data_IF_404622340969
#
_entry.id   IF_404622340969
#
_cell.length_a   1.000
_cell.length_b   1.000
_cell.length_c   1.000
_cell.angle_alpha   90.00
_cell.angle_beta   90.00
_cell.angle_gamma   90.00
#
_symmetry.space_group_name_H-M   'P 1'
#
loop_
_entity.id
_entity.type
_entity.pdbx_description
1 polymer ?
#
# COMPACT_ATOMS: atom_id res chain seq x y z
N UNK A 1 -31.06 15.42 -38.42
CA UNK A 1 -29.93 15.05 -37.44
C UNK A 1 -29.62 13.96 -36.71
N UNK A 2 -29.65 12.91 -37.22
CA UNK A 2 -29.44 11.56 -36.64
C UNK A 2 -28.32 11.59 -35.64
N UNK A 3 -28.56 11.72 -33.99
CA UNK A 3 -27.36 11.29 -33.49
C UNK A 3 -27.37 10.11 -33.35
N UNK A 4 -27.01 8.92 -34.09
CA UNK A 4 -26.38 7.51 -33.05
C UNK A 4 -25.81 7.61 -31.99
N UNK A 5 -25.97 8.12 -30.90
CA UNK A 5 -25.72 7.67 -29.74
C UNK A 5 -25.38 6.53 -29.18
N UNK A 6 -24.81 5.68 -29.58
CA UNK A 6 -24.44 4.26 -28.81
C UNK A 6 -24.24 3.95 -27.55
N UNK A 7 -25.25 3.84 -26.89
CA UNK A 7 -25.64 3.78 -25.58
C UNK A 7 -24.73 2.84 -25.56
N UNK A 8 -23.88 2.46 -24.31
CA UNK A 8 -22.89 1.27 -23.80
C UNK A 8 -24.01 0.58 -22.66
N UNK A 9 -23.46 -0.69 -22.38
CA UNK A 9 -24.52 -1.69 -21.72
C UNK A 9 -24.09 -1.33 -20.28
N UNK A 10 -23.42 -0.77 -19.76
CA UNK A 10 -22.97 -0.27 -18.37
C UNK A 10 -23.88 0.97 -18.18
N UNK A 11 -24.13 2.06 -19.07
CA UNK A 11 -24.78 3.19 -18.92
C UNK A 11 -25.87 2.46 -18.67
N UNK A 12 -26.47 1.66 -19.33
CA UNK A 12 -27.98 0.98 -19.22
C UNK A 12 -28.01 0.44 -18.20
N UNK A 13 -27.49 -0.77 -17.64
CA UNK A 13 -27.23 -1.67 -16.26
C UNK A 13 -27.27 -0.08 -15.40
N UNK A 14 -26.19 1.05 -15.05
CA UNK A 14 -26.38 1.90 -14.15
C UNK A 14 -27.82 2.53 -14.28
N UNK A 15 -28.55 2.93 -15.08
CA UNK A 15 -29.37 3.31 -15.05
C UNK A 15 -30.89 2.29 -14.50
N UNK A 16 -30.76 1.40 -14.97
CA UNK A 16 -31.68 0.20 -14.16
C UNK A 16 -31.63 0.10 -13.07
N UNK A 17 -30.09 0.39 -12.25
CA UNK A 17 -30.23 0.48 -11.36
C UNK A 17 -29.99 1.76 -10.40
N UNK A 18 -30.50 2.73 -10.80
CA UNK A 18 -30.89 3.77 -10.12
C UNK A 18 -29.38 4.62 -10.04
N UNK A 19 -28.36 4.12 -10.74
CA UNK A 19 -27.11 4.65 -10.41
C UNK A 19 -26.67 5.67 -10.68
N UNK A 20 -27.62 6.35 -11.84
CA UNK A 20 -27.04 7.78 -12.45
C UNK A 20 -27.67 9.12 -11.76
N UNK A 21 -26.84 10.10 -12.01
CA UNK A 21 -27.16 11.59 -11.38
C UNK A 21 -28.79 12.08 -12.51
N UNK A 22 -29.37 13.00 -11.79
CA UNK A 22 -30.38 13.68 -12.24
C UNK A 22 -30.29 13.63 -13.64
N UNK A 23 -29.23 15.03 -13.92
CA UNK A 23 -29.33 15.09 -15.04
C UNK A 23 -28.89 14.23 -16.32
N UNK A 24 -27.93 13.48 -15.71
CA UNK A 24 -27.55 11.70 -17.02
C UNK A 24 -29.03 11.20 -16.94
N UNK A 25 -29.79 10.99 -16.13
CA UNK A 25 -30.74 10.09 -16.02
C UNK A 25 -31.79 11.17 -16.95
N UNK A 26 -32.38 12.26 -17.12
CA UNK A 26 -32.49 13.24 -18.20
C UNK A 26 -32.47 12.66 -19.42
N UNK A 27 -30.77 12.82 -19.51
CA UNK A 27 -30.82 12.52 -21.17
C UNK A 27 -30.85 11.28 -21.62
N UNK A 28 -30.60 10.61 -20.71
CA UNK A 28 -30.39 9.13 -21.44
C UNK A 28 -32.37 8.77 -21.52
N UNK A 29 -33.29 8.75 -20.41
CA UNK A 29 -34.73 8.93 -20.45
C UNK A 29 -35.08 9.33 -22.30
N UNK A 30 -34.49 10.34 -22.35
CA UNK A 30 -34.69 11.47 -24.16
C UNK A 30 -34.61 10.18 -25.03
N UNK A 31 -33.31 9.94 -24.74
CA UNK A 31 -32.65 9.02 -25.39
C UNK A 31 -33.57 7.76 -26.02
N UNK A 32 -33.70 6.86 -24.58
CA UNK A 32 -34.53 5.72 -24.82
C UNK A 32 -36.27 6.24 -25.31
N UNK A 33 -36.90 7.08 -24.58
CA UNK A 33 -38.10 8.04 -25.43
C UNK A 33 -37.96 8.06 -26.99
N UNK A 34 -37.37 7.83 -27.67
CA UNK A 34 -36.82 7.69 -28.95
C UNK A 34 -36.11 6.36 -30.58
N UNK A 35 -36.55 5.62 -28.98
CA UNK A 35 -35.77 4.50 -29.44
C UNK A 35 -36.43 2.97 -29.32
N UNK A 36 -37.10 2.68 -29.97
CA UNK A 36 -38.18 1.51 -29.39
C UNK A 36 -37.12 0.43 -29.33
N UNK A 37 -35.83 -0.23 -30.01
CA UNK A 37 -34.86 -1.24 -29.58
C UNK A 37 -34.60 -1.00 -28.20
N UNK A 38 -33.79 0.14 -28.01
CA UNK A 38 -32.92 0.50 -26.66
C UNK A 38 -34.37 0.11 -25.45
N UNK A 39 -35.71 0.88 -25.84
CA UNK A 39 -36.42 0.43 -24.77
C UNK A 39 -36.92 -0.56 -24.48
N UNK A 40 -36.77 -1.67 -25.67
CA UNK A 40 -37.18 -3.19 -25.20
C UNK A 40 -35.92 -3.80 -24.29
N UNK A 41 -34.98 -3.37 -24.40
CA UNK A 41 -33.72 -4.05 -24.15
C UNK A 41 -33.80 -3.47 -22.22
N UNK A 42 -33.78 -2.12 -22.06
CA UNK A 42 -34.49 -1.37 -20.63
C UNK A 42 -35.46 -2.25 -20.37
N UNK A 43 -36.18 -2.74 -20.91
CA UNK A 43 -37.53 -3.57 -19.84
C UNK A 43 -37.46 -4.89 -20.10
N UNK A 44 -36.07 -5.98 -21.12
CA UNK A 44 -35.79 -7.03 -20.52
C UNK A 44 -34.67 -6.80 -19.45
N UNK A 45 -33.64 -6.28 -19.14
CA UNK A 45 -32.90 -5.50 -17.91
C UNK A 45 -33.66 -5.51 -16.89
N UNK A 46 -34.96 -5.19 -16.75
CA UNK A 46 -35.77 -4.24 -15.64
C UNK A 46 -36.75 -5.72 -14.97
N UNK A 47 -37.17 -6.50 -16.04
CA UNK A 47 -37.16 -7.85 -15.96
C UNK A 47 -36.51 -8.94 -15.19
N UNK A 48 -35.51 -9.43 -15.81
CA UNK A 48 -34.24 -9.57 -15.15
C UNK A 48 -33.86 -9.27 -14.08
N UNK A 49 -33.83 -8.19 -13.52
CA UNK A 49 -33.85 -7.87 -12.42
C UNK A 49 -34.45 -8.04 -11.25
N UNK A 50 -35.82 -8.24 -11.24
CA UNK A 50 -37.28 -8.55 -10.57
C UNK A 50 -37.07 -10.27 -10.32
N UNK A 51 -36.83 -10.97 -11.44
CA UNK A 51 -37.00 -11.85 -11.73
C UNK A 51 -36.21 -12.79 -10.64
N UNK A 52 -34.58 -12.66 -10.31
CA UNK A 52 -33.28 -12.39 -9.35
C UNK A 52 -33.95 -12.21 -8.09
N UNK A 53 -34.40 -10.88 -7.43
CA UNK A 53 -34.59 -10.11 -6.83
C UNK A 53 -35.91 -11.58 -5.87
N UNK A 54 -36.52 -11.72 -7.03
CA UNK A 54 -37.26 -12.76 -6.34
C UNK A 54 -37.32 -14.45 -6.06
N UNK A 55 -36.39 -14.44 -6.92
CA UNK A 55 -35.28 -16.02 -6.70
C UNK A 55 -34.57 -16.24 -5.66
N UNK A 56 -34.09 -15.08 -4.77
CA UNK A 56 -32.99 -14.61 -3.83
C UNK A 56 -33.80 -14.37 -2.59
N UNK A 57 -35.24 -13.87 -2.89
CA UNK A 57 -35.92 -13.10 -1.53
C UNK A 57 -36.24 -14.33 -0.49
N UNK A 58 -36.23 -15.40 -0.24
CA UNK A 58 -35.34 -16.56 0.72
C UNK A 58 -34.89 -17.58 0.32
N UNK A 59 -33.08 -17.04 0.69
CA UNK A 59 -31.91 -18.18 0.31
C UNK A 59 -32.17 -19.63 0.90
N UNK A 60 -32.33 -20.52 0.56
CA UNK A 60 -32.04 -21.64 1.37
C UNK A 60 -31.04 -21.64 2.16
N UNK A 61 -32.07 -21.79 3.71
CA UNK A 61 -31.25 -21.79 4.92
C UNK A 61 -30.49 -23.22 4.93
N UNK A 62 -28.95 -23.00 5.43
CA UNK A 62 -28.58 -23.65 5.78
C UNK A 62 -29.12 -24.64 6.84
N UNK A 63 -29.52 -25.86 6.42
CA UNK A 63 -30.14 -26.76 6.89
C UNK A 63 -28.75 -27.63 7.74
N UNK A 64 -28.56 -27.00 8.92
CA UNK A 64 -27.50 -28.10 9.83
C UNK A 64 -27.74 -29.02 10.08
N UNK A 65 -27.42 -30.13 9.51
CA UNK A 65 -27.80 -31.62 9.00
C UNK A 65 -28.50 -31.70 10.82
N UNK A 66 -29.40 -32.22 10.71
CA UNK A 66 -30.04 -33.09 12.43
C UNK A 66 -29.24 -34.30 12.46
N UNK A 67 -27.82 -34.15 12.75
CA UNK A 67 -27.41 -35.28 13.30
C UNK A 67 -28.21 -36.22 14.15
N UNK A 68 -28.70 -37.21 13.89
CA UNK A 68 -29.17 -38.14 14.91
C UNK A 68 -28.33 -38.83 16.05
N UNK A 69 -27.29 -38.35 16.29
CA UNK A 69 -26.53 -39.01 16.98
C UNK A 69 -27.35 -39.12 18.68
N UNK A 70 -27.30 -40.48 18.36
CA UNK A 70 -27.99 -41.61 19.58
C UNK A 70 -27.15 -41.31 20.83
N UNK A 71 -27.19 -39.98 21.51
CA UNK A 71 -26.38 -40.19 22.74
C UNK A 71 -26.97 -40.76 23.98
N UNK A 72 -26.23 -42.00 23.98
CA UNK A 72 -26.11 -42.83 25.27
C UNK A 72 -25.85 -41.49 26.44
N UNK A 73 -26.80 -41.71 27.60
CA UNK A 73 -26.71 -41.24 28.58
C UNK A 73 -25.62 -40.56 29.51
N UNK A 74 -24.20 -40.31 29.64
CA UNK A 74 -23.44 -40.25 29.98
C UNK A 74 -23.40 -38.96 31.25
N UNK A 75 -22.92 -38.79 32.36
CA UNK A 75 -23.62 -37.88 33.46
C UNK A 75 -22.39 -36.37 33.00
N UNK A 76 -23.88 -35.35 32.96
CA UNK A 76 -22.90 -34.06 31.99
C UNK A 76 -22.01 -33.76 32.81
N UNK A 77 -21.95 -34.15 34.52
CA UNK A 77 -20.87 -33.01 35.25
C UNK A 77 -19.61 -33.04 34.94
N UNK A 78 -19.04 -34.20 34.23
CA UNK A 78 -17.63 -34.91 33.59
C UNK A 78 -17.19 -34.56 32.27
N UNK A 79 -18.27 -33.84 31.09
CA UNK A 79 -17.98 -33.28 30.39
C UNK A 79 -18.02 -31.68 30.22
N UNK A 80 -17.98 -31.20 31.06
CA UNK A 80 -18.74 -29.96 31.06
C UNK A 80 -16.64 -29.52 31.57
N UNK A 81 -16.16 -30.32 32.67
CA UNK A 81 -14.57 -29.97 33.11
C UNK A 81 -13.45 -30.18 32.12
N UNK A 82 -13.97 -30.93 31.34
CA UNK A 82 -12.89 -31.50 30.22
C UNK A 82 -13.00 -30.42 28.86
N UNK A 83 -14.00 -29.82 28.35
CA UNK A 83 -14.73 -28.78 27.60
C UNK A 83 -13.87 -27.51 27.95
N UNK A 84 -13.67 -26.97 29.44
CA UNK A 84 -13.49 -25.85 30.77
C UNK A 84 -11.89 -25.97 30.74
N UNK A 85 -11.26 -26.87 30.71
CA UNK A 85 -10.01 -27.34 30.68
C UNK A 85 -9.19 -26.80 28.95
N UNK A 86 -10.11 -27.49 27.90
CA UNK A 86 -9.34 -27.51 26.43
C UNK A 86 -9.58 -25.96 26.09
N UNK A 87 -10.73 -25.52 26.52
CA UNK A 87 -10.95 -23.94 25.95
C UNK A 87 -9.45 -23.09 26.73
N UNK A 88 -9.50 -23.27 28.35
CA UNK A 88 -8.52 -22.62 29.18
C UNK A 88 -6.52 -22.91 28.09
N UNK A 89 -6.37 -24.32 27.14
CA UNK A 89 -5.15 -24.92 26.73
C UNK A 89 -5.33 -23.89 25.37
N UNK A 90 -5.99 -23.47 24.74
CA UNK A 90 -6.46 -23.06 23.53
C UNK A 90 -6.45 -21.77 23.74
N UNK A 91 -6.74 -20.83 24.57
CA UNK A 91 -6.95 -20.16 25.11
C UNK A 91 -5.00 -19.41 25.19
N UNK A 92 -4.53 -20.27 26.02
CA UNK A 92 -3.27 -19.88 25.98
C UNK A 92 -2.21 -19.79 25.35
N UNK A 93 -2.37 -21.03 24.24
CA UNK A 93 -1.73 -21.38 23.23
C UNK A 93 -1.66 -19.93 22.01
N UNK A 94 -3.21 -20.08 22.20
CA UNK A 94 -3.62 -18.61 21.27
C UNK A 94 -3.27 -17.27 21.63
N UNK A 95 -3.12 -16.92 22.90
CA UNK A 95 -2.69 -15.56 23.51
C UNK A 95 -1.51 -15.20 22.97
N UNK A 96 -0.61 -16.28 23.65
CA UNK A 96 0.60 -16.16 23.60
C UNK A 96 1.31 -16.36 22.10
N UNK A 97 0.73 -17.51 21.45
CA UNK A 97 1.03 -17.12 19.85
C UNK A 97 0.54 -15.72 19.20
N UNK A 98 -0.95 -15.24 19.44
CA UNK A 98 -0.96 -13.92 19.12
C UNK A 98 -0.45 -12.76 19.34
N UNK A 99 0.25 -12.49 20.68
CA UNK A 99 0.95 -11.72 21.16
C UNK A 99 2.20 -11.32 20.71
N UNK A 100 2.84 -12.13 20.40
CA UNK A 100 4.39 -12.77 19.39
C UNK A 100 4.28 -12.55 18.21
N UNK A 101 2.77 -12.75 17.43
CA UNK A 101 2.47 -12.26 16.00
C UNK A 101 2.25 -10.71 16.56
N UNK A 102 1.58 -10.36 17.13
CA UNK A 102 1.56 -9.11 17.07
C UNK A 102 2.64 -8.16 16.95
N UNK A 103 3.39 -8.92 18.30
CA UNK A 103 4.76 -7.72 18.69
C UNK A 103 5.84 -7.62 16.96
N UNK A 104 5.50 -8.87 16.48
CA UNK A 104 6.57 -8.57 15.24
C UNK A 104 5.13 -8.21 13.88
N UNK A 105 3.71 -8.06 13.78
CA UNK A 105 3.55 -7.74 13.21
C UNK A 105 2.73 -6.23 12.86
N UNK A 106 3.86 -5.14 13.12
CA UNK A 106 3.77 -3.91 13.53
C UNK A 106 4.55 -3.57 11.81
N UNK A 107 5.19 -4.68 10.70
CA UNK A 107 5.70 -4.63 9.99
C UNK A 107 5.16 -5.62 9.10
N UNK A 108 3.94 -5.61 8.01
CA UNK A 108 3.66 -5.83 6.82
C UNK A 108 2.85 -4.83 5.82
N UNK A 109 4.08 -3.84 5.56
CA UNK A 109 3.34 -3.08 4.64
C UNK A 109 3.76 -3.96 3.45
N UNK A 110 2.89 -4.87 2.72
CA UNK A 110 2.80 -5.91 1.45
C UNK A 110 3.09 -4.57 0.13
N UNK A 111 2.97 -3.74 0.17
CA UNK A 111 3.34 -2.26 -0.72
C UNK A 111 4.53 -1.91 -0.54
N UNK A 112 5.41 -1.87 -0.06
CA UNK A 112 6.92 -1.37 -0.23
C UNK A 112 7.65 -2.97 -0.91
N UNK A 113 7.88 -3.69 -0.20
CA UNK A 113 8.63 -4.39 -1.48
C UNK A 113 8.09 -5.27 -1.98
N UNK A 114 6.58 -4.96 -2.89
CA UNK A 114 6.17 -4.70 -4.33
C UNK A 114 6.53 -3.50 -4.75
N UNK A 115 6.65 -2.39 -4.34
CA UNK A 115 7.40 -1.00 -4.93
C UNK A 115 8.48 -1.26 -5.44
N UNK A 116 9.01 -1.43 -4.14
CA UNK A 116 11.39 -1.85 -4.29
C UNK A 116 11.54 -3.24 -5.48
N UNK A 117 10.68 -4.07 -5.78
CA UNK A 117 10.82 -4.86 -6.12
C UNK A 117 10.34 -4.72 -7.87
N UNK A 118 9.55 -3.40 -8.34
CA UNK A 118 9.49 -3.18 -9.48
C UNK A 118 10.60 -1.98 -9.56
N UNK A 119 11.08 -1.15 -8.67
CA UNK A 119 12.14 -0.15 -9.24
C UNK A 119 13.25 -1.10 -9.27
N UNK A 120 13.58 -2.05 -8.61
CA UNK A 120 14.51 -2.88 -9.23
C UNK A 120 14.63 -3.77 -10.22
N UNK A 121 13.54 -3.89 -10.63
CA UNK A 121 13.50 -4.92 -12.21
C UNK A 121 12.84 -3.46 -12.96
N UNK A 122 12.82 -2.48 -13.00
CA UNK A 122 12.84 -0.82 -14.17
C UNK A 122 14.42 -0.71 -14.05
N UNK A 123 15.50 -1.11 -13.40
CA UNK A 123 16.99 -1.24 -13.80
C UNK A 123 17.08 -1.78 -15.13
N UNK A 124 16.92 -1.08 -16.28
CA UNK A 124 16.86 -1.12 -17.19
C UNK A 124 17.74 -2.58 -17.90
N UNK A 125 17.25 -3.89 -18.09
CA UNK A 125 18.22 -4.97 -18.27
C UNK A 125 19.01 -4.59 -19.74
N UNK A 126 18.39 -3.80 -20.46
CA UNK A 126 19.21 -3.50 -21.86
C UNK A 126 20.53 -2.93 -21.31
N UNK A 127 20.56 -2.09 -20.53
CA UNK A 127 21.72 -1.33 -19.82
C UNK A 127 22.58 -1.36 -18.63
N UNK A 128 22.02 -2.12 -18.09
CA UNK A 128 22.63 -2.65 -16.62
C UNK A 128 22.95 -1.72 -15.89
N UNK A 129 21.81 -0.22 -16.27
CA UNK A 129 21.84 0.47 -15.35
C UNK A 129 20.31 1.35 -14.83
N UNK A 130 20.55 1.76 -13.62
CA UNK A 130 19.18 2.33 -12.94
C UNK A 130 19.39 3.31 -11.70
N UNK A 131 18.59 4.06 -11.41
CA UNK A 131 18.59 4.86 -10.30
C UNK A 131 17.25 5.03 -9.91
N UNK A 132 17.36 5.13 -8.19
CA UNK A 132 16.45 5.30 -7.13
C UNK A 132 16.73 6.22 -5.83
N UNK A 133 15.75 7.01 -6.40
CA UNK A 133 15.62 8.13 -4.63
C UNK A 133 14.88 7.31 -3.99
N UNK A 134 14.98 7.67 -2.41
CA UNK A 134 13.97 7.01 -1.50
C UNK A 134 13.97 8.06 -0.66
N UNK A 135 12.72 8.53 -0.56
CA UNK A 135 12.13 9.75 0.27
C UNK A 135 12.05 9.09 1.76
N UNK A 136 12.45 10.00 2.92
CA UNK A 136 12.33 9.28 4.23
C UNK A 136 11.70 10.42 5.07
N UNK A 137 10.54 10.02 5.40
CA UNK A 137 9.47 11.35 6.43
C UNK A 137 9.65 11.48 7.73
N UNK A 138 9.94 10.36 7.97
CA UNK A 138 10.02 10.07 9.52
C UNK A 138 11.11 9.82 10.26
N UNK A 139 10.71 10.04 12.06
CA UNK A 139 12.43 10.07 12.61
C UNK A 139 12.60 8.71 13.54
N UNK A 140 11.22 7.77 12.61
CA UNK A 140 11.12 6.41 13.40
C UNK A 140 12.58 5.28 13.18
N UNK A 141 12.91 5.17 14.18
CA UNK A 141 14.60 4.47 14.02
C UNK A 141 14.38 3.04 13.56
N UNK A 142 13.22 2.44 13.54
CA UNK A 142 13.05 1.41 12.70
C UNK A 142 13.10 1.21 11.16
N UNK A 143 12.08 2.38 10.62
CA UNK A 143 12.18 3.08 9.47
C UNK A 143 13.29 3.29 8.89
N UNK A 144 13.91 3.94 9.58
CA UNK A 144 15.48 5.06 9.43
C UNK A 144 15.87 3.91 8.93
N UNK A 145 15.98 2.98 10.39
CA UNK A 145 17.03 1.42 10.09
C UNK A 145 16.74 0.73 8.25
N UNK A 146 15.58 0.61 8.16
CA UNK A 146 15.25 -0.15 7.04
C UNK A 146 15.29 0.34 5.49
N UNK A 147 15.51 1.61 5.66
CA UNK A 147 15.95 3.15 4.31
C UNK A 147 17.19 2.36 4.39
N UNK A 148 18.04 2.33 5.53
CA UNK A 148 19.70 1.93 4.99
C UNK A 148 19.81 0.29 4.57
N UNK A 149 19.23 -0.64 5.36
CA UNK A 149 19.10 -1.15 5.38
C UNK A 149 19.15 -1.80 3.05
N UNK A 150 17.78 -1.41 2.94
CA UNK A 150 17.59 -1.46 1.85
C UNK A 150 18.26 -1.09 1.08
N UNK A 151 19.10 0.25 1.06
CA UNK A 151 19.90 0.79 0.23
C UNK A 151 21.07 0.20 -0.20
N UNK A 152 21.29 -0.44 0.85
CA UNK A 152 22.97 -0.80 1.13
C UNK A 152 22.52 -2.42 0.13
N UNK A 153 21.51 -3.51 0.35
CA UNK A 153 20.84 -4.52 -0.11
C UNK A 153 21.17 -4.27 -1.55
N UNK A 154 20.67 -3.37 -2.00
CA UNK A 154 20.42 -2.54 -3.10
C UNK A 154 21.91 -2.67 -4.06
N UNK A 155 22.52 -1.88 -3.30
CA UNK A 155 23.87 -1.38 -3.46
C UNK A 155 24.58 -2.45 -3.65
N UNK A 156 24.87 -3.84 -3.06
CA UNK A 156 25.32 -4.70 -2.74
C UNK A 156 24.88 -5.77 -3.88
N UNK A 157 23.54 -6.36 -4.46
CA UNK A 157 22.90 -6.56 -5.23
C UNK A 157 23.87 -6.42 -6.74
N UNK A 158 23.42 -4.89 -6.82
CA UNK A 158 23.97 -4.34 -8.16
C UNK A 158 25.50 -4.62 -8.23
N UNK A 159 26.92 -4.28 -7.16
CA UNK A 159 27.73 -4.62 -7.35
C UNK A 159 28.01 -6.52 -7.70
N UNK A 160 27.56 -7.15 -7.11
CA UNK A 160 27.43 -8.68 -7.77
C UNK A 160 27.16 -9.06 -9.11
N UNK A 161 26.35 -8.54 -9.38
CA UNK A 161 25.91 -8.33 -10.92
C UNK A 161 26.20 -7.16 -11.71
N UNK A 162 27.25 -6.67 -10.97
CA UNK A 162 28.11 -5.81 -12.24
C UNK A 162 26.95 -4.78 -13.09
N UNK A 163 25.59 -4.52 -12.05
CA UNK A 163 25.39 -3.40 -12.64
C UNK A 163 25.56 -2.29 -11.76
N UNK A 164 25.34 -1.21 -12.93
CA UNK A 164 25.42 0.64 -11.90
C UNK A 164 24.10 0.87 -11.65
N UNK A 165 23.88 1.26 -9.85
CA UNK A 165 23.05 1.72 -10.08
C UNK A 165 22.91 2.80 -9.35
N UNK A 166 22.30 4.01 -9.38
CA UNK A 166 22.36 5.19 -8.40
C UNK A 166 21.69 5.47 -7.16
N UNK A 167 22.07 5.37 -5.94
CA UNK A 167 20.92 5.53 -5.11
C UNK A 167 21.25 6.82 -4.28
N UNK A 168 19.89 7.47 -4.07
CA UNK A 168 19.75 8.37 -3.43
C UNK A 168 18.80 8.22 -2.30
N UNK A 169 19.42 9.13 -1.08
CA UNK A 169 18.45 8.97 0.14
C UNK A 169 18.11 10.55 0.40
N UNK A 170 16.47 11.00 -0.11
CA UNK A 170 16.10 12.01 0.51
C UNK A 170 15.54 12.74 2.06
N UNK A 171 16.14 12.59 2.46
CA UNK A 171 15.19 13.24 4.05
C UNK A 171 14.63 14.89 3.97
N UNK A 172 13.27 14.37 4.44
CA UNK A 172 12.21 15.61 4.60
C UNK A 172 11.47 15.07 6.19
N UNK A 173 10.91 16.52 6.27
CA UNK A 173 9.95 16.80 7.60
C UNK A 173 10.98 15.79 8.82
N UNK A 174 10.56 15.22 9.42
CA UNK A 174 11.49 14.92 11.04
C UNK A 174 12.10 13.90 10.40
N UNK A 175 12.11 13.06 8.71
CA UNK A 175 12.99 12.08 8.40
C UNK A 175 14.66 12.82 8.66
N UNK A 176 14.57 13.90 8.63
CA UNK A 176 16.18 15.36 8.43
C UNK A 176 17.12 14.83 9.87
N UNK A 177 16.25 14.36 10.89
CA UNK A 177 17.15 13.46 11.88
C UNK A 177 18.18 12.65 11.54
N UNK A 178 17.63 11.81 10.76
CA UNK A 178 18.48 10.79 9.94
C UNK A 178 20.04 11.22 9.86
N UNK A 179 20.30 12.60 9.22
CA UNK A 179 21.14 12.92 8.38
C UNK A 179 21.75 13.81 9.67
N UNK A 180 20.94 14.33 10.48
CA UNK A 180 21.93 15.90 11.55
C UNK A 180 22.88 15.00 12.89
N UNK A 181 23.82 15.42 12.96
CA UNK A 181 24.89 14.94 13.50
C UNK A 181 24.73 14.81 15.12
N UNK A 182 24.12 15.34 15.56
CA UNK A 182 23.33 16.02 16.83
C UNK A 182 22.53 14.77 17.21
N UNK A 183 21.83 14.27 16.49
CA UNK A 183 20.45 13.45 17.11
C UNK A 183 20.31 11.90 16.33
N UNK A 184 21.38 12.04 14.80
CA UNK A 184 21.05 10.90 14.12
C UNK A 184 21.88 9.28 14.89
N UNK A 185 21.36 8.26 15.35
CA UNK A 185 22.19 7.00 15.95
C UNK A 185 22.53 6.20 14.74
N UNK A 186 22.41 6.48 13.43
CA UNK A 186 23.20 6.06 12.64
C UNK A 186 24.45 7.04 11.76
N UNK A 187 25.01 7.54 11.89
CA UNK A 187 26.26 8.67 11.64
C UNK A 187 27.33 7.93 11.00
N UNK A 188 27.65 7.02 12.17
CA UNK A 188 28.48 6.09 12.01
C UNK A 188 28.38 5.13 10.45
N UNK A 189 27.40 4.43 10.78
CA UNK A 189 26.75 3.61 9.28
C UNK A 189 26.95 4.51 8.40
N UNK A 190 26.17 5.83 7.98
CA UNK A 190 25.85 6.41 7.14
C UNK A 190 27.07 6.72 6.55
N UNK A 191 28.76 7.34 7.04
CA UNK A 191 29.71 7.38 7.14
C UNK A 191 30.27 6.00 6.24
N UNK A 192 30.39 5.35 6.86
CA UNK A 192 31.32 3.84 6.39
C UNK A 192 29.75 3.53 4.88
N UNK A 193 28.88 3.88 4.75
CA UNK A 193 28.20 3.90 3.57
C UNK A 193 28.38 4.59 2.58
N UNK A 194 28.87 5.93 2.84
CA UNK A 194 29.24 6.88 1.71
C UNK A 194 30.37 6.76 1.63
N UNK A 195 31.07 5.96 2.13
CA UNK A 195 32.85 5.51 1.78
C UNK A 195 32.88 3.99 0.65
N UNK A 196 32.10 3.57 1.55
CA UNK A 196 31.72 2.06 0.65
C UNK A 196 31.09 2.17 -0.55
N UNK A 197 30.26 3.29 -1.26
CA UNK A 197 29.41 3.37 -2.28
C UNK A 197 29.69 5.11 -2.92
N UNK A 198 30.04 4.81 -3.53
CA UNK A 198 30.29 6.13 -4.13
C UNK A 198 29.19 6.90 -5.27
N UNK A 199 28.43 5.64 -5.47
CA UNK A 199 27.20 5.98 -6.11
C UNK A 199 25.62 5.94 -5.06
N UNK A 200 26.23 6.23 -3.99
CA UNK A 200 25.19 6.32 -2.64
C UNK A 200 25.11 7.80 -2.69
N UNK A 201 24.27 8.51 -2.84
CA UNK A 201 24.19 10.09 -2.16
C UNK A 201 22.96 10.40 -1.02
N UNK A 202 23.31 11.26 -0.51
CA UNK A 202 22.27 11.41 1.00
C UNK A 202 21.83 13.01 0.73
N UNK A 203 20.89 13.71 0.81
CA UNK A 203 20.09 14.53 0.53
C UNK A 203 19.50 15.12 1.76
N UNK A 204 19.28 16.20 2.24
CA UNK A 204 18.17 16.64 2.84
C UNK A 204 17.48 17.96 2.65
N UNK A 205 16.17 18.07 3.47
CA UNK A 205 15.01 18.76 2.87
C UNK A 205 15.43 20.22 3.40
N UNK A 206 15.79 21.24 2.61
CA UNK A 206 16.35 22.62 2.94
C UNK A 206 14.97 23.38 3.59
N UNK A 207 13.55 22.84 2.83
CA UNK A 207 12.84 23.43 3.65
C UNK A 207 12.61 23.19 5.07
N UNK A 208 12.92 21.71 5.17
CA UNK A 208 12.39 21.36 6.60
C UNK A 208 14.02 21.18 7.41
N UNK A 209 14.61 22.01 6.85
CA UNK A 209 16.19 22.65 7.96
C UNK A 209 15.63 23.85 8.17
N UNK A 210 15.25 24.89 6.84
CA UNK A 210 14.55 26.40 7.75
C UNK A 210 13.60 25.99 8.71
N UNK A 211 12.26 25.05 8.70
CA UNK A 211 11.61 25.05 9.46
C UNK A 211 12.08 24.41 10.76
N UNK A 212 12.94 23.70 10.88
CA UNK A 212 13.46 23.30 12.35
C UNK A 212 14.61 24.61 13.15
N UNK A 213 15.19 25.34 12.10
CA UNK A 213 15.69 26.63 12.46
C UNK A 213 15.20 27.43 12.92
N UNK A 214 13.86 28.05 12.41
CA UNK A 214 12.81 28.90 12.57
C UNK A 214 12.49 28.07 14.13
N UNK A 215 12.25 27.49 14.46
CA UNK A 215 11.71 26.50 15.73
C UNK A 215 12.89 26.56 16.93
N UNK A 216 14.29 27.48 16.32
CA UNK A 216 14.97 27.39 17.40
C UNK A 216 15.81 26.12 17.56
N UNK A 217 15.81 25.34 16.83
CA UNK A 217 16.87 24.33 16.59
C UNK A 217 17.86 24.31 15.45
N UNK A 218 18.77 24.27 16.34
CA UNK A 218 20.17 24.64 15.40
C UNK A 218 20.69 23.26 14.51
N UNK A 219 20.96 23.24 13.27
CA UNK A 219 20.71 22.03 12.31
C UNK A 219 22.36 21.74 11.86
N UNK A 220 23.47 20.60 12.24
CA UNK A 220 24.38 20.39 11.98
C UNK A 220 24.15 18.94 11.21
N UNK A 221 24.52 19.05 9.56
CA UNK A 221 24.09 18.03 9.09
C UNK A 221 25.58 16.72 8.92
N UNK A 222 25.70 15.67 9.08
CA UNK A 222 26.37 14.49 8.57
C UNK A 222 27.79 15.00 7.44
N UNK A 223 28.79 14.88 7.49
CA UNK A 223 29.75 15.09 6.30
C UNK A 223 29.33 14.40 4.89
N UNK A 224 29.44 15.16 4.26
CA UNK A 224 29.29 14.47 2.97
C UNK A 224 27.20 14.60 2.54
N UNK A 225 27.02 15.23 3.49
CA UNK A 225 25.41 15.77 2.83
C UNK A 225 25.13 16.52 2.66
N UNK A 226 24.45 16.38 1.19
CA UNK A 226 23.50 17.37 0.40
C UNK A 226 22.63 18.08 0.63
N UNK A 227 21.90 19.23 0.71
CA UNK A 227 21.19 20.01 0.65
C UNK A 227 19.95 20.39 -0.24
N UNK A 228 18.68 19.78 -0.69
CA UNK A 228 18.04 20.31 -1.80
C UNK A 228 17.24 21.30 -1.23
N UNK A 229 16.72 22.08 -2.21
CA UNK A 229 15.89 23.19 -1.50
C UNK A 229 14.78 22.75 -1.24
N UNK A 230 13.93 21.53 -1.42
CA UNK A 230 12.60 21.37 -1.39
C UNK A 230 12.88 19.83 -1.65
N UNK A 231 11.92 18.65 -0.78
CA UNK A 231 12.05 17.63 -1.30
C UNK A 231 10.98 17.19 -2.58
N UNK A 232 9.80 17.96 -2.83
CA UNK A 232 9.25 17.80 -3.65
C UNK A 232 9.74 18.21 -5.14
N UNK A 233 10.71 18.67 -5.18
CA UNK A 233 11.37 19.65 -5.88
C UNK A 233 12.69 18.26 -6.60
N UNK A 234 13.30 18.15 -5.47
CA UNK A 234 14.59 17.33 -6.14
C UNK A 234 13.65 15.86 -6.39
N UNK A 235 12.86 15.30 -5.97
CA UNK A 235 11.94 14.14 -6.40
C UNK A 235 11.55 14.32 -7.66
N UNK A 236 10.81 15.37 -8.06
CA UNK A 236 10.37 15.94 -8.91
C UNK A 236 11.14 15.88 -10.49
N UNK A 237 12.44 16.59 -10.04
CA UNK A 237 13.79 16.53 -11.00
C UNK A 237 14.24 14.96 -11.16
N UNK A 238 14.04 14.15 -10.40
CA UNK A 238 14.92 12.76 -10.55
C UNK A 238 14.10 12.05 -11.28
N UNK A 239 12.36 12.20 -11.39
CA UNK A 239 11.68 11.59 -11.88
C UNK A 239 11.68 11.81 -13.09
N UNK A 240 11.78 13.48 -13.82
CA UNK A 240 12.22 13.90 -15.06
C UNK A 240 13.58 13.24 -15.76
N UNK A 241 14.58 12.95 -14.66
CA UNK A 241 15.47 12.26 -14.85
C UNK A 241 15.52 10.58 -15.27
N UNK A 242 14.49 10.18 -15.13
CA UNK A 242 13.64 8.86 -15.18
C UNK A 242 14.43 7.90 -14.33
N UNK A 243 14.43 8.60 -13.07
CA UNK A 243 14.68 7.39 -11.61
C UNK A 243 13.37 6.89 -11.44
N UNK A 244 13.85 5.76 -11.03
CA UNK A 244 12.39 5.55 -9.53
C UNK A 244 12.70 5.96 -8.30
N UNK A 245 11.08 6.11 -7.72
CA UNK A 245 10.76 6.79 -6.46
C UNK A 245 10.42 5.40 -5.80
N UNK A 246 11.06 5.64 -4.30
CA UNK A 246 10.44 5.17 -3.41
C UNK A 246 10.03 5.74 -2.41
N UNK A 247 9.06 6.06 -1.40
CA UNK A 247 8.87 6.70 -0.20
C UNK A 247 8.15 5.52 1.28
N UNK A 248 8.90 6.14 2.08
CA UNK A 248 9.43 5.25 3.55
C UNK A 248 8.14 6.44 4.60
#
# INVERSE_FOLDING_TARGET
MKSNANISDELLNAFVDNELETNEKSEILDVIGRDDALKGRVCELRGLKEMVKHAYHHPPMHEAAAENVMRLRRPQYVQNIRRIAACVLLLLLGGVSGWFIATKSESRNHSYVAYVSRAAHNINSATGQGNIIFQVSTSNPLRLKAVLDEAESLLEASRHENRQLNVEIMANAEGVDLLRADVSPYGKRIGLMQAKYPNLGFLACGQAIRTLRSSGIAVHLLPNTGVASSAAEEINKRLQQGWDYARI
#
